data_IF_381550786779
#
_entry.id   IF_381550786779
#
_cell.length_a   1.000
_cell.length_b   1.000
_cell.length_c   1.000
_cell.angle_alpha   90.00
_cell.angle_beta   90.00
_cell.angle_gamma   90.00
#
_symmetry.space_group_name_H-M   'P 1'
#
loop_
_entity.id
_entity.type
_entity.pdbx_description
1 polymer ?
#
# COMPACT_ATOMS: atom_id res chain seq x y z
N UNK A 1 9.18 -18.72 2.79
CA UNK A 1 9.81 -17.93 1.60
C UNK A 1 8.29 -17.86 0.52
N UNK A 2 7.91 -16.98 0.30
CA UNK A 2 6.62 -17.29 -1.06
C UNK A 2 7.65 -17.66 -2.40
N UNK A 3 7.16 -18.51 -2.62
CA UNK A 3 7.68 -19.11 -4.54
C UNK A 3 7.31 -18.41 -5.25
N UNK A 4 7.17 -17.13 -5.13
CA UNK A 4 6.66 -16.41 -6.28
C UNK A 4 7.76 -15.27 -6.64
N UNK A 5 8.01 -14.90 -7.70
CA UNK A 5 8.57 -13.51 -8.42
C UNK A 5 8.31 -12.14 -7.82
N UNK A 6 8.94 -11.63 -7.20
CA UNK A 6 8.52 -10.54 -6.55
C UNK A 6 9.59 -9.59 -6.82
N UNK A 7 10.63 -9.48 -7.77
CA UNK A 7 11.62 -8.48 -7.83
C UNK A 7 11.28 -7.46 -8.01
N UNK A 8 10.02 -7.09 -8.32
CA UNK A 8 9.52 -5.72 -8.48
C UNK A 8 9.93 -4.60 -7.39
N UNK A 9 9.82 -5.53 -6.13
CA UNK A 9 9.47 -4.56 -4.86
C UNK A 9 10.89 -4.49 -4.65
N UNK A 10 11.64 -4.71 -4.89
CA UNK A 10 13.05 -4.54 -4.89
C UNK A 10 13.67 -3.11 -5.02
N UNK A 11 13.39 -2.84 -6.71
CA UNK A 11 13.74 -1.84 -7.45
C UNK A 11 12.32 -1.43 -8.38
N UNK A 12 11.44 -1.00 -7.54
CA UNK A 12 10.37 -0.06 -8.49
C UNK A 12 10.55 0.97 -9.10
N UNK A 13 10.27 1.51 -10.15
CA UNK A 13 10.83 2.50 -11.56
C UNK A 13 10.39 3.51 -10.48
N UNK A 14 8.85 4.17 -9.92
CA UNK A 14 8.17 4.66 -9.07
C UNK A 14 9.06 5.25 -8.06
N UNK A 15 10.10 4.79 -7.28
CA UNK A 15 10.40 5.04 -6.64
C UNK A 15 9.72 4.21 -5.08
N UNK A 16 10.63 3.50 -4.24
CA UNK A 16 10.57 3.24 -2.75
C UNK A 16 9.29 3.47 -2.19
N UNK A 17 9.47 4.53 -1.53
CA UNK A 17 8.67 5.09 -0.76
C UNK A 17 6.98 4.98 -1.33
N UNK A 18 6.79 5.43 -2.53
CA UNK A 18 5.63 5.40 -3.45
C UNK A 18 5.00 4.02 -3.53
N UNK A 19 6.48 2.92 -4.09
CA UNK A 19 5.85 1.95 -3.98
C UNK A 19 5.04 1.16 -3.40
N UNK A 20 6.35 1.05 -2.08
CA UNK A 20 5.05 0.40 -0.53
C UNK A 20 3.97 1.54 -0.14
N UNK A 21 3.28 2.79 -0.84
CA UNK A 21 2.22 3.93 -0.47
C UNK A 21 1.48 3.31 -1.09
N UNK A 22 1.65 2.75 -2.30
CA UNK A 22 0.64 1.97 -3.35
C UNK A 22 0.41 0.61 -2.99
N UNK A 23 1.40 -0.09 -2.40
CA UNK A 23 1.37 -1.43 -1.99
C UNK A 23 0.03 -1.57 -0.61
N UNK A 24 0.83 -0.59 0.15
CA UNK A 24 -0.44 -0.54 1.28
C UNK A 24 -1.98 -0.06 0.90
N UNK A 25 -1.61 0.58 0.14
CA UNK A 25 -3.18 1.01 -0.47
C UNK A 25 -4.23 0.06 -0.90
N UNK A 26 -3.56 -0.42 -1.78
CA UNK A 26 -3.98 -2.01 -2.85
C UNK A 26 -4.60 -3.12 -1.38
N UNK A 27 -3.37 -3.23 -0.24
CA UNK A 27 -3.21 -4.21 0.70
C UNK A 27 -4.26 -3.71 1.17
N UNK A 28 -4.61 -2.83 2.20
CA UNK A 28 -6.09 -2.40 2.47
C UNK A 28 -7.20 -2.82 1.96
N UNK A 29 -7.17 -2.32 1.33
CA UNK A 29 -8.58 -2.88 -0.17
C UNK A 29 -8.65 -3.84 -0.56
N UNK A 30 -7.71 -4.51 -0.22
CA UNK A 30 -7.72 -6.65 -0.40
C UNK A 30 -7.76 -6.94 0.76
N UNK A 31 -7.72 -6.44 1.82
CA UNK A 31 -7.82 -6.92 3.57
C UNK A 31 -6.96 -7.86 3.81
N UNK A 32 -5.67 -7.75 3.29
CA UNK A 32 -4.82 -8.51 3.92
C UNK A 32 -3.97 -7.76 5.11
N UNK A 33 -4.22 -7.95 6.12
CA UNK A 33 -3.57 -7.79 7.55
C UNK A 33 -1.94 -7.60 7.30
N UNK A 34 -1.71 -8.60 6.96
CA UNK A 34 -0.15 -9.21 7.10
C UNK A 34 0.69 -7.95 6.22
N UNK A 35 -0.30 -7.64 5.19
CA UNK A 35 0.91 -7.10 3.83
C UNK A 35 0.25 -5.50 4.18
N UNK A 36 -0.66 -5.02 5.29
CA UNK A 36 -0.85 -3.80 5.38
C UNK A 36 0.36 -3.31 6.17
N UNK A 37 0.40 -4.30 7.32
CA UNK A 37 1.45 -4.28 8.70
C UNK A 37 2.98 -3.90 7.86
N UNK A 38 3.00 -4.67 7.09
CA UNK A 38 4.61 -5.19 6.07
C UNK A 38 5.15 -3.59 5.78
N UNK A 39 4.06 -3.35 4.62
CA UNK A 39 3.93 -1.78 3.99
C UNK A 39 3.93 -0.36 4.88
N UNK A 40 3.32 -0.39 5.98
CA UNK A 40 3.39 0.75 6.94
C UNK A 40 4.84 0.26 7.31
N UNK A 41 5.52 -1.15 8.15
CA UNK A 41 6.50 -0.48 8.48
C UNK A 41 8.12 -0.61 8.05
N UNK A 42 7.39 -0.63 6.32
CA UNK A 42 8.45 -0.48 5.24
C UNK A 42 8.77 1.18 5.30
N UNK A 43 7.29 1.83 5.34
CA UNK A 43 7.15 3.48 5.46
C UNK A 43 7.94 3.97 5.99
N UNK A 44 7.37 3.93 7.23
CA UNK A 44 7.81 4.57 8.36
C UNK A 44 9.26 4.31 8.96
N UNK A 45 9.95 3.20 8.12
CA UNK A 45 11.47 3.10 7.87
C UNK A 45 12.01 4.17 6.69
N UNK A 46 11.29 4.59 5.91
CA UNK A 46 11.28 4.78 4.36
C UNK A 46 11.51 6.70 5.04
N UNK A 47 11.00 6.80 5.96
CA UNK A 47 10.82 8.29 6.82
C UNK A 47 9.04 9.06 6.40
N UNK A 48 8.09 8.31 5.97
CA UNK A 48 6.86 8.22 5.81
C UNK A 48 6.13 8.93 6.88
N UNK A 49 5.44 10.00 6.93
CA UNK A 49 4.59 10.07 8.62
C UNK A 49 3.39 9.42 8.61
N UNK A 50 2.86 9.19 9.90
CA UNK A 50 1.79 8.34 10.41
C UNK A 50 0.58 8.79 9.16
N UNK A 51 0.36 10.07 9.44
CA UNK A 51 -0.67 10.92 8.82
C UNK A 51 -0.59 10.55 7.04
N UNK A 52 0.41 10.90 6.28
CA UNK A 52 0.57 9.97 5.03
C UNK A 52 -0.13 9.03 4.85
N UNK A 53 0.31 7.77 5.77
CA UNK A 53 -0.04 6.02 5.76
C UNK A 53 -1.37 6.30 5.91
N UNK A 54 -2.35 7.38 6.50
CA UNK A 54 -3.37 7.09 7.31
C UNK A 54 -3.78 7.78 5.74
N UNK A 55 -3.84 8.78 5.19
CA UNK A 55 -4.38 9.60 3.84
C UNK A 55 -4.39 8.72 2.53
N UNK A 56 -3.43 7.48 2.54
CA UNK A 56 -3.47 6.72 1.52
C UNK A 56 -4.65 5.50 1.18
N UNK A 57 -4.83 5.47 2.95
CA UNK A 57 -5.72 4.18 3.22
C UNK A 57 -7.01 4.57 3.11
N UNK A 58 -7.04 6.51 3.49
CA UNK A 58 -8.73 6.90 3.28
C UNK A 58 -8.74 7.12 1.92
N UNK A 59 -7.68 7.53 1.31
CA UNK A 59 -8.49 7.63 -0.39
C UNK A 59 -8.91 6.39 -1.24
N UNK A 60 -7.89 5.32 -0.82
CA UNK A 60 -8.33 4.27 -1.30
C UNK A 60 -9.53 3.47 -0.97
N UNK A 61 -9.85 3.72 0.13
CA UNK A 61 -11.66 3.62 0.77
C UNK A 61 -12.33 3.99 -0.11
N UNK A 62 -12.40 5.57 -0.43
CA UNK A 62 -13.05 6.70 -1.20
C UNK A 62 -13.43 5.71 -2.41
N UNK A 63 -12.01 5.69 -2.89
CA UNK A 63 -12.18 4.74 -4.73
C UNK A 63 -12.60 3.62 -4.86
N UNK A 64 -12.92 2.73 -3.77
CA UNK A 64 -13.53 1.84 -3.87
C UNK A 64 -14.87 1.55 -3.38
N UNK A 65 -15.15 2.91 -2.73
CA UNK A 65 -17.07 2.96 -2.27
C UNK A 65 -17.23 3.27 -3.56
N UNK A 66 -16.25 4.69 -4.25
CA UNK A 66 -16.83 5.10 -5.64
C UNK A 66 -17.31 3.90 -6.90
N UNK A 67 -16.23 3.41 -6.30
CA UNK A 67 -16.35 2.02 -7.51
C UNK A 67 -18.05 0.93 -7.24
N UNK A 68 -18.21 0.69 -5.78
CA UNK A 68 -19.22 0.27 -6.02
C UNK A 68 -20.50 0.84 -5.66
N UNK A 69 -20.54 2.11 -5.87
CA UNK A 69 -22.16 2.79 -6.01
C UNK A 69 -22.43 3.06 -7.56
N UNK A 70 -20.98 3.23 -7.85
CA UNK A 70 -21.07 3.51 -9.98
C UNK A 70 -21.65 2.43 -10.52
N UNK A 71 -20.90 1.42 -10.29
CA UNK A 71 -21.43 0.01 -10.61
C UNK A 71 -21.73 -1.10 -9.75
#
# INVERSE_FOLDING_TARGET
PARVRMQIMGNPVTGKEFFELMSLAISAVNGCEMCVNAHEGSLLNLGATEERIFDAVRIASIVTSAGKVLY
#
